data_IF_055514562216
#
_entry.id   IF_055514562216
#
_cell.length_a   1.000
_cell.length_b   1.000
_cell.length_c   1.000
_cell.angle_alpha   90.00
_cell.angle_beta   90.00
_cell.angle_gamma   90.00
#
_symmetry.space_group_name_H-M   'P 1'
#
loop_
_entity.id
_entity.type
_entity.pdbx_description
1 polymer ?
#
# COMPACT_ATOMS: atom_id res chain seq x y z
N UNK A 1 33.30 -33.89 55.91
CA UNK A 1 33.57 -33.25 54.77
C UNK A 1 32.68 -32.60 53.59
N UNK A 2 31.98 -32.04 54.33
CA UNK A 2 30.18 -31.70 53.69
C UNK A 2 30.76 -30.62 52.72
N UNK A 3 29.96 -30.55 51.32
CA UNK A 3 30.24 -30.17 50.08
C UNK A 3 29.39 -28.56 50.32
N UNK A 4 29.93 -27.66 50.39
CA UNK A 4 29.75 -26.30 50.37
C UNK A 4 29.97 -25.37 48.68
N UNK A 5 30.31 -26.09 47.80
CA UNK A 5 30.62 -25.69 46.49
C UNK A 5 29.15 -25.10 45.76
N UNK A 6 28.29 -26.06 45.91
CA UNK A 6 27.14 -26.21 45.54
C UNK A 6 25.94 -24.61 45.62
N UNK A 7 26.42 -23.81 46.48
CA UNK A 7 25.33 -23.02 46.79
C UNK A 7 26.21 -21.13 46.77
N UNK A 8 27.19 -21.37 45.75
CA UNK A 8 27.58 -20.08 44.97
C UNK A 8 27.21 -19.70 43.65
N UNK A 9 27.21 -21.15 43.21
CA UNK A 9 26.92 -21.12 41.64
C UNK A 9 25.45 -20.65 41.66
N UNK A 10 24.41 -20.94 42.53
CA UNK A 10 22.93 -20.30 42.15
C UNK A 10 22.78 -18.71 43.01
N UNK A 11 24.36 -18.51 43.57
CA UNK A 11 23.94 -16.92 43.87
C UNK A 11 24.66 -15.85 42.74
N UNK A 12 25.15 -16.21 41.74
CA UNK A 12 25.72 -15.08 40.94
C UNK A 12 24.99 -14.81 39.73
N UNK A 13 24.64 -13.27 40.04
CA UNK A 13 23.09 -13.09 39.29
C UNK A 13 23.39 -12.59 38.11
N UNK A 14 25.24 -12.43 37.86
CA UNK A 14 25.82 -11.91 36.49
C UNK A 14 25.91 -12.91 35.89
N UNK A 15 25.10 -14.27 35.54
CA UNK A 15 24.58 -15.23 34.86
C UNK A 15 23.30 -14.85 34.26
N UNK A 16 22.45 -15.10 35.41
CA UNK A 16 20.66 -14.19 34.91
C UNK A 16 20.65 -13.29 33.88
N UNK A 17 21.73 -11.85 34.25
CA UNK A 17 21.79 -11.19 33.24
C UNK A 17 22.00 -11.15 31.97
N UNK A 18 22.91 -12.04 31.64
CA UNK A 18 23.07 -12.41 30.67
C UNK A 18 22.49 -13.18 29.82
N UNK A 19 21.86 -14.08 30.20
CA UNK A 19 20.93 -15.30 30.13
C UNK A 19 19.91 -14.07 28.94
N UNK A 20 19.05 -13.15 30.12
CA UNK A 20 18.07 -12.16 29.69
C UNK A 20 18.74 -11.35 28.40
N UNK A 21 19.84 -10.81 28.69
CA UNK A 21 20.31 -9.89 27.25
C UNK A 21 19.79 -10.75 26.14
N UNK A 22 20.13 -11.87 26.14
CA UNK A 22 20.51 -13.06 25.29
C UNK A 22 19.21 -13.28 24.29
N UNK A 23 17.54 -13.04 24.72
CA UNK A 23 16.60 -13.15 24.58
C UNK A 23 16.04 -11.81 24.16
N UNK A 24 16.36 -11.02 25.33
CA UNK A 24 16.03 -9.15 24.98
C UNK A 24 16.49 -8.80 24.13
N UNK A 25 17.69 -8.80 23.10
CA UNK A 25 18.08 -8.24 22.54
C UNK A 25 17.67 -8.35 21.19
N UNK A 26 17.56 -10.03 20.56
CA UNK A 26 16.98 -10.54 19.55
C UNK A 26 15.47 -9.59 19.40
N UNK A 27 14.35 -9.73 20.34
CA UNK A 27 13.33 -9.57 20.21
C UNK A 27 13.07 -8.28 20.11
N UNK A 28 14.06 -7.30 20.64
CA UNK A 28 13.88 -5.92 20.67
C UNK A 28 14.33 -5.60 19.15
N UNK A 29 15.36 -6.18 18.73
CA UNK A 29 15.48 -6.10 16.92
C UNK A 29 14.80 -6.30 16.23
N UNK A 30 13.95 -7.41 16.24
CA UNK A 30 13.21 -7.93 15.52
C UNK A 30 11.44 -6.67 16.09
N UNK A 31 11.43 -6.23 16.72
CA UNK A 31 10.33 -5.42 17.00
C UNK A 31 10.89 -3.81 16.68
N UNK A 32 12.01 -3.69 16.11
CA UNK A 32 12.33 -2.56 15.26
C UNK A 32 12.68 -2.77 14.14
N UNK A 33 12.86 -3.34 13.76
CA UNK A 33 12.61 -4.16 12.37
C UNK A 33 11.23 -3.82 11.91
N UNK A 34 10.12 -4.65 12.70
CA UNK A 34 9.02 -4.49 12.10
C UNK A 34 8.33 -3.47 12.15
N UNK A 35 8.43 -2.48 13.17
CA UNK A 35 8.25 -0.95 13.10
C UNK A 35 8.40 -0.23 11.99
N UNK A 36 9.74 -0.51 11.48
CA UNK A 36 10.34 0.10 9.83
C UNK A 36 9.70 -0.28 9.28
N UNK A 37 9.71 -1.41 9.01
CA UNK A 37 8.85 -2.11 7.64
C UNK A 37 6.97 -1.74 7.59
N UNK A 38 6.51 -1.26 8.84
CA UNK A 38 5.03 -1.20 9.14
C UNK A 38 5.29 0.25 8.40
N UNK A 39 6.24 1.49 9.15
CA UNK A 39 6.16 2.70 8.35
C UNK A 39 6.64 2.96 6.90
N UNK A 40 7.65 2.22 6.53
CA UNK A 40 7.87 2.04 4.99
C UNK A 40 6.77 1.49 4.30
N UNK A 41 5.83 0.55 4.45
CA UNK A 41 4.68 0.28 4.08
C UNK A 41 3.52 1.46 3.88
N UNK A 42 3.16 1.87 5.14
CA UNK A 42 2.21 3.12 4.84
C UNK A 42 2.87 4.34 4.47
N UNK A 43 3.75 4.21 4.44
CA UNK A 43 4.48 5.46 4.00
C UNK A 43 4.51 5.21 2.19
N UNK A 44 4.71 3.96 1.77
CA UNK A 44 4.55 3.84 0.25
C UNK A 44 3.01 4.24 0.18
N UNK A 45 2.10 3.71 1.20
CA UNK A 45 0.58 3.41 0.68
C UNK A 45 0.02 5.42 0.61
N UNK A 46 0.40 6.20 1.54
CA UNK A 46 0.05 7.38 1.82
C UNK A 46 0.77 8.42 0.32
N UNK A 47 1.31 7.97 -0.04
CA UNK A 47 2.11 8.73 -1.24
C UNK A 47 1.61 7.70 -2.72
N UNK A 48 1.19 6.79 -2.83
CA UNK A 48 0.31 6.28 -3.83
C UNK A 48 -1.06 6.96 -3.75
N UNK A 49 -1.79 6.93 -2.72
CA UNK A 49 -2.84 7.57 -2.74
C UNK A 49 -3.00 9.29 -2.67
N UNK A 50 -1.67 9.87 -2.29
CA UNK A 50 -1.61 11.15 -2.52
C UNK A 50 -1.48 11.50 -4.39
N UNK A 51 -0.65 10.47 -4.61
CA UNK A 51 -0.88 10.67 -6.57
C UNK A 51 -1.49 10.68 -6.89
N UNK A 52 -2.72 9.37 -6.44
CA UNK A 52 -3.79 9.03 -7.12
C UNK A 52 -4.84 10.40 -6.90
N UNK A 53 -4.85 10.92 -5.91
CA UNK A 53 -5.88 12.44 -6.07
C UNK A 53 -5.02 13.32 -6.80
N UNK A 54 -3.89 13.58 -7.10
CA UNK A 54 -3.49 14.34 -7.75
C UNK A 54 -3.57 13.78 -9.29
N UNK A 55 -3.86 12.88 -9.94
CA UNK A 55 -3.89 12.65 -11.20
C UNK A 55 -5.52 12.40 -11.37
N UNK A 56 -6.10 12.22 -10.50
CA UNK A 56 -8.04 12.46 -10.59
C UNK A 56 -8.25 14.15 -10.59
N UNK A 57 -7.38 14.15 -10.10
CA UNK A 57 -7.95 16.52 -10.24
C UNK A 57 -7.77 16.84 -11.37
N UNK A 58 -6.35 16.13 -11.73
CA UNK A 58 -5.88 16.44 -12.66
C UNK A 58 -6.87 16.15 -14.46
N UNK A 59 -7.13 15.03 -14.42
CA UNK A 59 -8.40 14.64 -15.03
C UNK A 59 -9.32 15.41 -15.36
N UNK A 60 -10.32 15.56 -13.95
CA UNK A 60 -11.49 16.03 -13.97
C UNK A 60 -11.84 17.85 -14.26
N UNK A 61 -10.43 18.18 -14.30
CA UNK A 61 -10.05 19.52 -14.61
C UNK A 61 -9.73 19.73 -16.26
N UNK A 62 -9.43 18.45 -16.97
CA UNK A 62 -9.27 18.58 -18.46
C UNK A 62 -10.30 18.84 -19.46
N UNK A 63 -10.05 19.42 -20.28
CA UNK A 63 -11.37 20.24 -21.31
C UNK A 63 -11.08 19.41 -22.32
N UNK A 64 -10.04 19.03 -22.76
CA UNK A 64 -9.88 18.48 -23.77
C UNK A 64 -10.39 16.94 -23.89
N UNK A 65 -10.43 16.11 -24.81
CA UNK A 65 -11.21 14.60 -24.98
C UNK A 65 -9.62 13.98 -24.35
N UNK A 66 -9.82 13.23 -23.29
CA UNK A 66 -8.41 12.15 -23.10
C UNK A 66 -7.91 11.65 -24.01
N UNK A 67 -7.44 11.30 -24.35
CA UNK A 67 -6.57 10.02 -25.77
C UNK A 67 -5.74 9.10 -24.75
N UNK A 68 -4.89 8.47 -25.51
CA UNK A 68 -4.13 7.26 -25.43
C UNK A 68 -3.20 8.17 -24.68
N UNK A 69 -2.33 8.94 -25.67
CA UNK A 69 -1.04 9.86 -25.31
C UNK A 69 -1.31 10.23 -23.71
N UNK A 70 -2.60 11.32 -23.00
CA UNK A 70 -2.60 11.53 -22.19
C UNK A 70 -2.58 10.94 -20.77
N UNK A 71 -3.38 9.36 -21.13
CA UNK A 71 -3.24 8.68 -20.04
C UNK A 71 -1.85 7.81 -19.61
N UNK A 72 -0.67 7.62 -20.83
CA UNK A 72 0.37 7.26 -20.86
C UNK A 72 0.91 8.25 -20.59
N UNK A 73 0.89 9.81 -20.21
CA UNK A 73 1.43 10.75 -19.96
C UNK A 73 0.95 10.96 -18.28
N UNK A 74 -0.09 10.65 -18.07
CA UNK A 74 -0.34 10.52 -16.31
C UNK A 74 0.04 9.35 -15.79
N UNK A 75 0.46 8.06 -16.22
CA UNK A 75 0.97 6.90 -15.51
C UNK A 75 2.57 7.36 -15.65
N UNK A 76 3.19 8.23 -16.19
CA UNK A 76 4.59 8.64 -16.38
C UNK A 76 4.51 9.60 -14.91
N UNK A 77 3.68 10.60 -14.57
CA UNK A 77 3.47 11.09 -13.58
C UNK A 77 3.30 10.46 -12.60
N UNK A 78 2.00 9.68 -12.14
CA UNK A 78 2.37 8.86 -11.86
C UNK A 78 2.93 8.25 -10.83
N UNK A 79 3.87 7.36 -11.49
CA UNK A 79 5.34 6.95 -11.37
C UNK A 79 6.00 7.89 -11.30
N UNK A 80 6.28 9.37 -11.33
CA UNK A 80 7.17 10.14 -10.69
C UNK A 80 7.00 10.49 -9.22
N UNK A 81 5.63 10.71 -8.90
CA UNK A 81 4.74 11.21 -7.76
C UNK A 81 5.06 10.09 -6.53
N UNK A 82 4.69 9.03 -7.39
CA UNK A 82 4.44 7.80 -6.09
C UNK A 82 6.08 7.39 -5.94
N UNK A 83 7.25 8.03 -6.21
CA UNK A 83 8.60 7.89 -5.98
C UNK A 83 9.45 6.99 -7.15
N UNK A 84 8.95 6.72 -8.38
CA UNK A 84 9.61 6.58 -9.24
C UNK A 84 9.94 4.85 -9.36
N UNK A 85 10.50 4.23 -10.13
CA UNK A 85 11.03 3.18 -10.63
C UNK A 85 11.50 2.33 -9.57
N UNK A 86 11.14 2.43 -7.93
CA UNK A 86 12.48 2.28 -7.17
C UNK A 86 11.08 1.75 -6.51
N UNK A 87 9.76 1.48 -6.91
CA UNK A 87 8.72 1.18 -6.05
C UNK A 87 8.50 -0.56 -6.65
N UNK A 88 8.91 -0.66 -7.57
CA UNK A 88 8.31 -1.75 -9.11
C UNK A 88 7.81 -0.92 -10.43
N UNK A 89 7.06 -1.95 -10.84
CA UNK A 89 6.31 -1.62 -12.08
C UNK A 89 4.90 -1.19 -11.81
N UNK A 90 4.45 0.08 -12.03
CA UNK A 90 3.32 0.44 -11.15
C UNK A 90 1.91 0.50 -12.77
N UNK A 91 0.80 0.35 -11.84
CA UNK A 91 -0.67 -0.26 -13.43
C UNK A 91 -1.08 1.48 -12.53
N UNK A 92 -1.92 2.07 -13.87
CA UNK A 92 -3.10 3.12 -13.45
C UNK A 92 -4.11 2.25 -14.59
N UNK A 93 -5.19 2.55 -14.18
CA UNK A 93 -6.52 2.75 -14.77
C UNK A 93 -7.52 3.43 -14.16
N UNK A 94 -7.91 4.50 -15.61
CA UNK A 94 -8.96 5.46 -15.25
C UNK A 94 -10.09 5.01 -15.95
N UNK A 95 -11.40 4.91 -15.08
CA UNK A 95 -12.58 4.27 -15.60
C UNK A 95 -13.53 5.30 -15.48
N UNK A 96 -14.30 5.99 -16.27
CA UNK A 96 -15.75 6.83 -15.83
C UNK A 96 -16.98 6.26 -16.09
N UNK A 97 -17.47 6.49 -15.10
CA UNK A 97 -19.17 6.14 -14.30
C UNK A 97 -19.93 7.08 -14.18
N UNK A 98 -20.96 7.07 -15.11
CA UNK A 98 -21.97 7.39 -14.79
C UNK A 98 -23.41 7.06 -13.88
N UNK A 99 -24.19 8.02 -13.02
CA UNK A 99 -24.86 7.70 -12.37
C UNK A 99 -26.25 7.44 -13.06
N UNK A 100 -26.81 6.78 -13.41
CA UNK A 100 -27.82 6.72 -14.23
C UNK A 100 -29.13 5.82 -13.35
N UNK A 101 -30.68 6.18 -13.73
CA UNK A 101 -32.00 5.45 -12.85
C UNK A 101 -32.46 4.79 -13.64
N UNK A 102 -32.25 3.18 -13.35
CA UNK A 102 -32.78 2.28 -14.07
C UNK A 102 -34.49 2.42 -14.20
N UNK A 103 -34.53 2.29 -15.32
CA UNK A 103 -35.65 2.52 -15.99
C UNK A 103 -36.84 1.70 -15.36
N UNK A 104 -36.63 0.42 -14.74
CA UNK A 104 -37.32 -0.94 -14.04
C UNK A 104 -37.71 -0.27 -12.75
N UNK A 105 -36.79 -0.28 -11.92
CA UNK A 105 -37.10 -0.26 -10.75
C UNK A 105 -36.85 1.05 -9.77
N UNK A 106 -36.16 2.38 -10.64
CA UNK A 106 -36.22 3.49 -10.56
C UNK A 106 -34.87 3.82 -9.29
N UNK A 107 -33.96 2.53 -9.48
CA UNK A 107 -32.62 3.00 -8.70
C UNK A 107 -31.96 3.48 -8.97
N UNK A 108 -30.72 4.27 -8.67
CA UNK A 108 -29.37 4.59 -9.26
C UNK A 108 -28.93 3.51 -9.26
N UNK A 109 -28.37 3.31 -10.34
CA UNK A 109 -27.06 2.41 -10.97
C UNK A 109 -26.22 2.88 -11.44
N UNK A 110 -24.56 2.81 -10.92
CA UNK A 110 -23.45 3.18 -11.91
C UNK A 110 -23.29 1.98 -13.18
N UNK A 111 -23.12 3.40 -14.38
CA UNK A 111 -22.71 2.44 -15.27
C UNK A 111 -21.55 2.94 -16.32
N UNK A 112 -20.68 2.20 -16.39
CA UNK A 112 -19.28 2.00 -16.72
C UNK A 112 -19.31 2.73 -18.21
N UNK A 113 -18.82 3.99 -18.83
CA UNK A 113 -19.17 4.75 -19.63
C UNK A 113 -18.08 4.21 -20.60
N UNK A 114 -16.55 4.16 -19.93
CA UNK A 114 -15.39 4.13 -20.58
C UNK A 114 -14.29 3.80 -19.41
N UNK A 115 -13.29 3.10 -20.05
CA UNK A 115 -12.23 2.40 -19.25
C UNK A 115 -11.15 2.37 -19.65
N UNK A 116 -10.11 2.82 -19.10
CA UNK A 116 -8.53 2.53 -20.18
C UNK A 116 -7.16 2.53 -19.16
N UNK A 117 -6.36 1.08 -19.42
CA UNK A 117 -5.77 0.97 -18.10
C UNK A 117 -3.68 1.00 -19.01
N UNK A 118 -3.02 1.40 -18.48
CA UNK A 118 -1.60 1.34 -18.46
C UNK A 118 -1.27 0.08 -17.74
N UNK A 119 -0.74 -0.57 -18.25
CA UNK A 119 -0.17 -2.07 -17.20
C UNK A 119 -1.17 -2.77 -16.56
N UNK A 120 -2.03 -2.57 -17.12
CA UNK A 120 -3.74 -3.09 -16.15
C UNK A 120 -4.59 -3.40 -17.24
N UNK A 121 -5.31 -4.26 -17.35
CA UNK A 121 -6.88 -4.42 -18.05
C UNK A 121 -7.58 -3.55 -18.29
N UNK A 122 -8.21 -3.30 -19.14
CA UNK A 122 -9.37 -2.30 -19.01
C UNK A 122 -10.53 -3.17 -18.66
N UNK A 123 -10.97 -2.66 -17.93
CA UNK A 123 -12.42 -2.70 -17.43
C UNK A 123 -13.92 -3.19 -18.68
N UNK A 124 -14.60 -4.30 -18.69
CA UNK A 124 -15.14 -4.58 -20.02
C UNK A 124 -17.02 -3.91 -18.94
N UNK A 125 -16.84 -4.10 -17.23
CA UNK A 125 -18.05 -3.87 -16.94
C UNK A 125 -17.27 -3.69 -15.22
N UNK A 126 -18.66 -3.04 -14.27
CA UNK A 126 -18.36 -2.77 -13.03
C UNK A 126 -18.06 -4.09 -12.04
N UNK A 127 -18.53 -5.00 -12.34
CA UNK A 127 -18.55 -6.22 -11.57
C UNK A 127 -17.22 -6.18 -10.15
N UNK A 128 -15.72 -6.02 -11.37
CA UNK A 128 -14.64 -6.22 -10.47
C UNK A 128 -14.48 -5.49 -9.44
N UNK A 129 -15.03 -3.84 -10.11
CA UNK A 129 -15.18 -2.86 -8.46
C UNK A 129 -16.27 -2.98 -7.59
N UNK A 130 -17.59 -3.94 -7.90
CA UNK A 130 -18.60 -3.81 -6.35
C UNK A 130 -17.92 -5.10 -5.61
N UNK A 131 -17.00 -5.61 -5.86
CA UNK A 131 -16.44 -6.97 -4.83
C UNK A 131 -15.12 -6.40 -4.20
N UNK A 132 -15.39 -4.83 -4.17
CA UNK A 132 -13.89 -4.33 -3.67
C UNK A 132 -14.69 -3.47 -1.97
#
# INVERSE_FOLDING_TARGET
MKLRLTSRYFRNENGSLSVEACFAVPLLAWAICATYVFFAAFKTLNVAQKATYTIVDMISREEIAVDDNYITALHETFQYLSGGQALGPSAIRVSVVEMTEDPDTGDEVLELIWSEGRNYDDLDNLDPIRDL
#
